data_IF_694408457680
#
_entry.id   IF_694408457680
#
_cell.length_a   1.000
_cell.length_b   1.000
_cell.length_c   1.000
_cell.angle_alpha   90.00
_cell.angle_beta   90.00
_cell.angle_gamma   90.00
#
_symmetry.space_group_name_H-M   'P 1'
#
loop_
_entity.id
_entity.type
_entity.pdbx_description
1 polymer ?
#
# COMPACT_ATOMS: atom_id res chain seq x y z
N UNK A 1 -1.23 8.20 26.30
CA UNK A 1 -1.59 8.30 25.33
C UNK A 1 -2.34 9.09 24.04
N UNK A 2 -2.07 9.83 23.74
CA UNK A 2 -2.65 11.03 22.79
C UNK A 2 -2.60 10.71 21.55
N UNK A 3 -4.11 10.36 21.06
CA UNK A 3 -4.61 9.40 19.50
C UNK A 3 -4.23 10.61 19.00
N UNK A 4 -3.21 10.88 17.99
CA UNK A 4 -3.22 12.37 16.69
C UNK A 4 -3.74 11.86 15.37
N UNK A 5 -4.78 12.01 15.63
CA UNK A 5 -5.94 11.78 14.20
C UNK A 5 -5.23 13.35 13.25
N UNK A 6 -4.15 12.81 12.29
CA UNK A 6 -3.49 13.35 11.25
C UNK A 6 -4.35 13.91 10.32
N UNK A 7 -4.99 15.38 9.88
CA UNK A 7 -5.72 15.88 8.99
C UNK A 7 -5.16 15.46 7.62
N UNK A 8 -6.17 15.29 6.57
CA UNK A 8 -5.83 15.14 5.13
C UNK A 8 -5.67 16.77 5.02
N UNK A 9 -4.67 17.21 3.57
CA UNK A 9 -4.19 18.24 3.12
C UNK A 9 -4.29 18.55 1.32
N UNK A 10 -4.95 19.30 1.48
CA UNK A 10 -4.50 19.22 -0.82
C UNK A 10 -3.51 19.96 -0.86
N UNK A 11 -1.89 19.67 -1.01
CA UNK A 11 -1.27 20.83 -1.70
C UNK A 11 -1.33 21.18 -2.81
N UNK A 12 -1.74 22.45 -3.16
CA UNK A 12 -2.24 22.82 -4.11
C UNK A 12 -0.81 23.28 -5.22
N UNK A 13 0.77 23.66 -5.10
CA UNK A 13 1.39 23.50 -5.35
C UNK A 13 2.03 22.66 -6.08
N UNK A 14 3.12 22.57 -7.08
CA UNK A 14 4.26 21.35 -7.49
C UNK A 14 4.67 21.24 -6.13
N UNK A 15 5.09 19.88 -5.75
CA UNK A 15 6.08 19.56 -5.13
C UNK A 15 8.09 20.00 -5.62
N UNK A 16 8.33 20.38 -4.20
CA UNK A 16 9.98 21.26 -4.79
C UNK A 16 10.87 20.19 -4.18
N UNK A 17 11.54 19.93 -4.84
CA UNK A 17 12.75 18.92 -4.00
C UNK A 17 13.91 20.04 -3.34
N UNK A 18 14.23 20.10 -2.07
CA UNK A 18 15.78 20.70 -1.77
C UNK A 18 16.32 20.02 -1.00
N UNK A 19 17.75 20.54 -0.83
CA UNK A 19 18.78 19.61 -0.14
C UNK A 19 18.72 20.85 1.22
N UNK A 20 18.83 19.49 2.28
CA UNK A 20 18.57 19.52 4.00
C UNK A 20 19.60 20.35 4.38
N UNK A 21 20.13 21.63 4.80
CA UNK A 21 21.04 22.06 5.92
C UNK A 21 21.42 21.34 6.78
N UNK A 22 22.69 21.37 6.35
CA UNK A 22 23.61 20.18 7.82
C UNK A 22 23.31 20.94 9.11
N UNK A 23 22.66 20.52 9.79
CA UNK A 23 22.52 20.49 11.47
C UNK A 23 20.94 20.85 11.57
N UNK A 24 20.38 21.43 10.64
CA UNK A 24 18.66 21.19 10.42
C UNK A 24 18.01 20.07 11.20
N UNK A 25 16.99 20.25 12.01
CA UNK A 25 16.44 19.38 12.54
C UNK A 25 15.32 18.75 11.35
N UNK A 26 14.97 17.50 11.43
CA UNK A 26 13.88 16.43 10.65
C UNK A 26 12.63 17.01 11.09
N UNK A 27 12.54 17.70 9.90
CA UNK A 27 10.87 18.21 9.36
C UNK A 27 10.07 17.80 10.21
N UNK A 28 8.92 18.56 11.38
CA UNK A 28 7.86 17.83 11.86
C UNK A 28 6.59 17.18 10.67
N UNK A 29 6.11 16.55 10.78
CA UNK A 29 5.16 16.13 9.93
C UNK A 29 3.26 16.16 11.06
N UNK A 30 2.91 17.65 10.59
CA UNK A 30 1.68 17.81 11.10
C UNK A 30 -0.04 17.16 10.52
N UNK A 31 0.40 16.79 9.31
CA UNK A 31 -0.59 16.14 8.16
C UNK A 31 -0.40 15.30 7.63
N UNK A 32 -1.68 14.32 7.24
CA UNK A 32 -1.22 13.31 5.74
C UNK A 32 -1.35 14.55 4.09
N UNK A 33 -0.65 13.67 3.35
CA UNK A 33 -0.89 13.91 1.53
C UNK A 33 -1.95 12.75 1.45
N UNK A 34 -2.49 13.22 0.32
CA UNK A 34 -2.96 12.25 -0.18
C UNK A 34 -1.93 11.28 -0.93
N UNK A 35 -2.94 10.03 -1.55
CA UNK A 35 -1.50 9.18 -2.19
C UNK A 35 -0.79 9.87 -3.34
N UNK A 36 -1.80 10.66 -4.12
CA UNK A 36 -1.15 10.96 -5.72
C UNK A 36 0.13 11.77 -5.34
N UNK A 37 -0.49 12.57 -3.97
CA UNK A 37 0.90 13.88 -3.53
C UNK A 37 2.42 13.02 -2.91
N UNK A 38 2.17 11.59 -2.19
CA UNK A 38 2.94 11.11 -2.22
C UNK A 38 4.09 10.43 -3.16
N UNK A 39 3.18 9.94 -4.28
CA UNK A 39 3.58 9.43 -5.30
C UNK A 39 4.48 10.58 -6.13
N UNK A 40 3.69 11.77 -6.47
CA UNK A 40 4.55 12.58 -7.26
C UNK A 40 5.84 13.36 -6.75
N UNK A 41 5.61 12.80 -5.11
CA UNK A 41 7.01 13.38 -4.22
C UNK A 41 7.74 12.25 -4.87
N UNK A 42 7.77 11.04 -4.44
CA UNK A 42 8.36 9.93 -4.78
C UNK A 42 9.41 10.02 -5.38
N UNK A 43 8.72 10.16 -6.96
CA UNK A 43 9.01 10.03 -8.23
C UNK A 43 9.64 11.57 -8.51
N UNK A 44 9.91 12.36 -7.40
CA UNK A 44 10.93 14.05 -7.65
C UNK A 44 11.83 13.76 -7.05
N UNK A 45 12.06 12.74 -5.38
CA UNK A 45 13.04 12.76 -5.24
C UNK A 45 14.31 12.13 -6.56
N UNK A 46 16.38 12.88 -6.16
CA UNK A 46 17.02 12.11 -6.93
C UNK A 46 17.23 10.70 -6.35
N UNK A 47 17.07 9.68 -7.47
CA UNK A 47 17.67 8.49 -7.65
C UNK A 47 19.19 8.21 -7.60
N UNK A 48 19.72 9.23 -7.26
CA UNK A 48 21.52 8.76 -6.79
C UNK A 48 21.89 8.17 -5.80
N UNK A 49 22.49 7.41 -6.11
CA UNK A 49 23.56 6.46 -4.67
C UNK A 49 24.43 7.67 -3.90
N UNK A 50 24.81 8.36 -5.20
CA UNK A 50 26.28 9.24 -4.83
C UNK A 50 26.08 10.55 -4.12
N UNK A 51 25.23 10.97 -4.20
CA UNK A 51 25.14 12.58 -3.52
C UNK A 51 25.26 12.66 -2.32
N UNK A 52 26.01 13.33 -1.68
CA UNK A 52 25.55 13.30 -0.31
C UNK A 52 24.93 14.32 -0.16
N UNK A 53 23.77 13.90 0.84
CA UNK A 53 22.95 14.61 1.15
C UNK A 53 20.91 14.44 1.69
N UNK A 54 20.94 15.31 2.64
CA UNK A 54 19.36 14.54 2.86
C UNK A 54 18.40 15.63 2.23
N UNK A 55 17.86 14.93 1.39
CA UNK A 55 16.61 15.84 0.34
C UNK A 55 15.09 15.81 0.75
N UNK A 56 14.72 16.65 1.32
CA UNK A 56 13.61 17.09 1.68
C UNK A 56 12.50 17.61 0.65
N UNK A 57 11.31 16.67 0.81
CA UNK A 57 10.23 17.22 -0.28
C UNK A 57 9.59 18.90 0.24
N UNK A 58 9.10 19.78 -0.67
CA UNK A 58 8.76 20.97 0.08
C UNK A 58 7.15 21.62 -0.58
N UNK A 59 5.82 21.64 0.08
CA UNK A 59 4.94 22.35 -0.40
C UNK A 59 4.63 23.59 0.38
N UNK A 60 4.64 24.55 -0.14
CA UNK A 60 4.06 25.94 0.37
C UNK A 60 3.30 25.81 1.46
N UNK A 61 2.55 25.19 1.60
CA UNK A 61 0.84 25.29 2.37
C UNK A 61 1.01 23.84 3.70
N UNK A 62 2.14 22.70 2.70
CA UNK A 62 2.74 21.42 3.66
C UNK A 62 3.67 21.97 4.64
N UNK A 63 4.65 22.54 4.16
CA UNK A 63 6.24 22.33 4.88
C UNK A 63 6.77 21.37 4.03
N UNK A 64 7.58 21.09 4.73
CA UNK A 64 9.02 19.73 4.55
C UNK A 64 8.99 18.82 5.16
N UNK A 65 9.29 17.34 4.37
CA UNK A 65 8.89 16.31 4.60
C UNK A 65 10.21 15.15 3.94
N UNK A 66 10.99 14.31 4.48
CA UNK A 66 11.67 13.72 3.95
C UNK A 66 11.12 12.38 3.18
N UNK A 67 12.19 11.58 2.19
CA UNK A 67 11.79 10.75 1.65
C UNK A 67 10.89 9.14 2.63
N UNK A 68 11.75 9.09 3.89
CA UNK A 68 11.38 8.19 4.89
C UNK A 68 9.84 8.74 4.95
N UNK A 69 9.77 9.78 5.90
CA UNK A 69 8.25 10.54 6.54
C UNK A 69 7.07 10.04 5.37
N UNK A 70 7.55 10.21 3.79
CA UNK A 70 6.91 9.90 2.56
C UNK A 70 6.51 8.58 2.30
N UNK A 71 7.43 7.53 2.76
CA UNK A 71 7.27 6.10 2.35
C UNK A 71 6.33 5.57 3.67
N UNK A 72 6.58 6.25 4.80
CA UNK A 72 5.86 5.85 5.90
C UNK A 72 4.52 6.23 6.07
N UNK A 73 3.83 7.60 5.67
CA UNK A 73 2.75 7.87 5.06
C UNK A 73 2.07 6.61 4.10
N UNK A 74 2.46 6.56 2.57
CA UNK A 74 2.45 5.39 1.87
C UNK A 74 1.80 4.50 2.31
N UNK A 75 2.41 3.69 3.39
CA UNK A 75 2.64 2.43 4.39
C UNK A 75 1.30 2.87 4.60
N UNK A 76 0.97 3.99 5.64
CA UNK A 76 -0.04 4.07 6.59
C UNK A 76 -1.45 4.40 5.87
N UNK A 77 -1.12 4.76 4.35
CA UNK A 77 -2.84 4.70 3.85
C UNK A 77 -2.93 3.70 3.24
N UNK A 78 -2.12 2.78 2.87
CA UNK A 78 -2.26 1.58 2.06
C UNK A 78 -3.08 0.44 3.02
N UNK A 79 -2.22 0.51 4.44
CA UNK A 79 -2.36 -0.35 5.44
C UNK A 79 -4.07 -0.25 5.81
N UNK A 80 -4.86 1.04 6.34
CA UNK A 80 -5.61 2.07 6.25
C UNK A 80 -6.81 1.41 5.23
N UNK A 81 -6.33 1.65 3.86
CA UNK A 81 -7.42 1.11 2.70
C UNK A 81 -7.33 -0.58 3.02
N UNK A 82 -6.64 -1.58 2.82
CA UNK A 82 -6.61 -2.89 3.20
C UNK A 82 -7.41 -2.82 4.41
N UNK A 83 -7.04 -2.45 5.19
CA UNK A 83 -8.55 -2.73 6.67
C UNK A 83 -9.98 -2.49 6.53
N UNK A 84 -10.38 -1.35 5.74
CA UNK A 84 -11.29 -0.98 5.19
C UNK A 84 -12.14 -1.92 4.58
N UNK A 85 -11.27 -2.03 3.36
CA UNK A 85 -11.96 -3.37 2.13
C UNK A 85 -12.12 -4.85 3.10
N UNK A 86 -11.41 -5.21 4.27
CA UNK A 86 -11.36 -6.03 4.94
C UNK A 86 -13.03 -6.30 5.69
N UNK A 87 -13.01 -4.69 6.34
CA UNK A 87 -14.41 -4.36 6.82
C UNK A 87 -15.49 -4.65 6.11
N UNK A 88 -14.97 -4.22 5.04
CA UNK A 88 -16.59 -4.01 3.92
C UNK A 88 -16.63 -5.21 3.64
N UNK A 89 -15.59 -6.49 3.70
CA UNK A 89 -15.66 -7.81 3.05
C UNK A 89 -16.47 -8.73 4.16
N UNK A 90 -15.98 -8.22 5.74
CA UNK A 90 -17.25 -8.95 6.46
C UNK A 90 -18.54 -8.16 6.77
N UNK A 91 -18.72 -7.08 6.68
CA UNK A 91 -19.83 -6.40 6.41
C UNK A 91 -20.73 -7.40 5.35
N UNK A 92 -20.31 -7.54 4.01
CA UNK A 92 -21.14 -8.02 3.15
C UNK A 92 -21.41 -9.65 3.97
N UNK A 93 -20.29 -10.38 3.88
CA UNK A 93 -20.76 -11.73 4.88
C UNK A 93 -21.74 -11.72 6.01
N UNK A 94 -21.43 -10.79 6.57
CA UNK A 94 -22.83 -10.55 7.74
C UNK A 94 -23.94 -10.63 7.30
N UNK A 95 -24.34 -9.75 6.23
CA UNK A 95 -25.40 -8.94 5.28
C UNK A 95 -26.08 -10.78 4.63
N UNK A 96 -25.59 -11.54 3.92
CA UNK A 96 -25.67 -12.42 3.20
C UNK A 96 -26.56 -13.30 4.06
N UNK A 97 -27.49 -13.63 3.60
CA UNK A 97 -28.41 -15.03 4.38
C UNK A 97 -28.04 -16.30 3.18
N UNK A 98 -27.04 -17.03 3.75
CA UNK A 98 -26.84 -17.92 3.38
C UNK A 98 -27.52 -19.44 3.46
N UNK A 99 -28.17 -20.03 2.12
CA UNK A 99 -28.68 -21.14 2.50
C UNK A 99 -28.12 -21.98 2.10
N UNK A 100 -27.97 -23.22 3.21
CA UNK A 100 -27.18 -23.86 3.15
C UNK A 100 -27.01 -25.25 1.89
N UNK A 101 -27.95 -25.68 1.25
CA UNK A 101 -28.45 -25.71 -0.33
C UNK A 101 -27.15 -25.09 -0.94
N UNK A 102 -26.67 -23.83 -0.94
CA UNK A 102 -25.75 -23.35 -2.03
C UNK A 102 -24.41 -23.66 -1.60
N UNK A 103 -24.28 -24.16 -0.69
CA UNK A 103 -22.63 -25.06 -0.40
C UNK A 103 -22.96 -26.31 -0.33
N UNK A 104 -22.26 -26.69 -1.69
CA UNK A 104 -21.42 -27.51 -1.70
C UNK A 104 -20.46 -28.14 -1.49
N UNK A 105 -21.20 -30.01 -0.75
CA UNK A 105 -19.66 -30.21 -0.55
C UNK A 105 -18.82 -30.68 -1.41
N UNK A 106 -17.50 -30.34 -1.77
CA UNK A 106 -16.62 -30.64 -2.85
C UNK A 106 -16.15 -32.36 -2.26
N UNK A 107 -16.60 -33.40 -2.73
CA UNK A 107 -16.47 -34.78 -2.81
C UNK A 107 -15.01 -35.42 -3.04
N UNK A 108 -14.39 -34.26 -4.13
CA UNK A 108 -13.15 -34.47 -4.60
C UNK A 108 -12.24 -34.45 -3.67
N UNK A 109 -11.44 -35.04 -3.48
CA UNK A 109 -9.63 -35.27 -2.89
C UNK A 109 -9.12 -34.42 -3.21
N UNK A 110 -8.57 -33.27 -2.74
CA UNK A 110 -7.64 -32.63 -3.28
C UNK A 110 -6.66 -33.45 -3.86
N UNK A 111 -6.64 -33.31 -5.35
CA UNK A 111 -5.70 -33.99 -6.23
C UNK A 111 -4.42 -33.84 -6.03
N UNK A 112 -3.82 -34.59 -5.43
CA UNK A 112 -2.46 -34.68 -5.28
C UNK A 112 -1.37 -34.64 -6.65
N UNK A 113 -1.29 -33.31 -6.88
CA UNK A 113 -0.61 -33.06 -8.21
C UNK A 113 0.66 -33.94 -8.45
N UNK A 114 1.30 -34.08 -7.25
CA UNK A 114 2.27 -35.69 -7.76
C UNK A 114 1.87 -37.08 -8.36
N UNK A 115 0.62 -37.27 -8.49
CA UNK A 115 -0.09 -38.35 -9.00
C UNK A 115 0.48 -38.42 -10.36
N UNK A 116 0.30 -37.27 -11.35
CA UNK A 116 0.37 -37.78 -12.57
C UNK A 116 1.24 -38.13 -13.60
N UNK A 117 2.43 -38.79 -12.78
CA UNK A 117 3.33 -38.91 -13.11
C UNK A 117 3.73 -40.66 -13.96
N UNK A 118 2.71 -41.49 -13.45
CA UNK A 118 2.72 -42.77 -13.17
C UNK A 118 1.77 -43.63 -13.98
N UNK A 119 0.53 -42.70 -14.39
CA UNK A 119 -0.23 -43.49 -15.99
C UNK A 119 -0.22 -42.85 -17.05
N UNK A 120 0.84 -43.51 -17.71
CA UNK A 120 0.98 -43.83 -18.83
C UNK A 120 0.14 -45.29 -19.23
N UNK A 121 -0.98 -44.23 -20.38
CA UNK A 121 -1.83 -45.18 -21.40
C UNK A 121 -1.79 -44.51 -22.72
N UNK A 122 -1.55 -44.04 -23.63
CA UNK A 122 -2.00 -45.80 -24.88
C UNK A 122 -3.38 -45.31 -25.14
N UNK A 123 -4.16 -44.41 -26.42
CA UNK A 123 -4.87 -44.51 -26.91
C UNK A 123 -4.67 -44.88 -28.29
N UNK A 124 -4.76 -46.04 -29.01
CA UNK A 124 -4.72 -46.49 -30.20
C UNK A 124 -5.95 -45.89 -30.32
N UNK A 125 -5.71 -45.12 -31.82
CA UNK A 125 -6.86 -45.06 -32.23
C UNK A 125 -7.90 -45.94 -33.40
N UNK A 126 -8.69 -46.21 -33.72
CA UNK A 126 -9.11 -47.44 -34.51
C UNK A 126 -9.52 -48.83 -34.72
#
# INVERSE_FOLDING_TARGET
>A
MKERKLKTCEALRPVQIRLMQPGAPAPDVTRLLDMRRIQEAKASFPYDVDEPGTYVAHWGAFGFITYEQITVMEWIIMVKNTLREVGFTLDWIERVLWKETDLCVVKETFGDEHALSKVGSIYHIY
#
